data_IF_317467557676
#
_entry.id   IF_317467557676
#
_cell.length_a   1.000
_cell.length_b   1.000
_cell.length_c   1.000
_cell.angle_alpha   90.00
_cell.angle_beta   90.00
_cell.angle_gamma   90.00
#
_symmetry.space_group_name_H-M   'P 1'
#
loop_
_entity.id
_entity.type
_entity.pdbx_description
1 polymer ?
#
# COMPACT_ATOMS: atom_id res chain seq x y z
N UNK A 1 65.59 -23.02 -47.62
CA UNK A 1 65.11 -22.73 -46.60
C UNK A 1 63.58 -22.11 -45.96
N UNK A 2 63.05 -22.07 -45.48
CA UNK A 2 61.32 -20.89 -45.92
C UNK A 2 61.20 -20.63 -44.30
N UNK A 3 61.45 -19.17 -44.30
CA UNK A 3 60.94 -18.44 -43.47
C UNK A 3 59.65 -17.95 -43.08
N UNK A 4 58.97 -18.86 -42.22
CA UNK A 4 57.93 -18.77 -41.41
C UNK A 4 57.82 -17.68 -40.98
N UNK A 5 56.93 -16.54 -41.56
CA UNK A 5 56.20 -15.21 -40.71
C UNK A 5 55.07 -15.48 -39.34
N UNK A 6 55.38 -15.36 -38.70
CA UNK A 6 54.42 -15.92 -37.90
C UNK A 6 53.26 -14.49 -37.67
N UNK A 7 52.67 -14.33 -38.37
CA UNK A 7 51.85 -12.73 -38.13
C UNK A 7 51.19 -13.34 -36.70
N UNK A 8 51.53 -12.50 -35.70
CA UNK A 8 51.19 -12.27 -34.56
C UNK A 8 49.41 -11.11 -34.70
N UNK A 9 48.45 -11.58 -35.16
CA UNK A 9 47.27 -10.77 -34.94
C UNK A 9 47.11 -10.51 -33.62
N UNK A 10 47.29 -9.05 -33.07
CA UNK A 10 46.85 -8.85 -31.91
C UNK A 10 45.09 -8.45 -31.91
N UNK A 11 44.37 -9.94 -31.64
CA UNK A 11 43.04 -9.65 -31.49
C UNK A 11 43.15 -8.71 -30.11
N UNK A 12 42.83 -7.40 -30.48
CA UNK A 12 42.36 -6.98 -28.87
C UNK A 12 40.95 -6.96 -29.13
N UNK A 13 40.36 -8.02 -27.96
CA UNK A 13 38.85 -8.28 -27.31
C UNK A 13 38.18 -6.45 -27.70
N UNK A 14 37.32 -6.81 -28.76
CA UNK A 14 36.34 -5.27 -29.12
C UNK A 14 35.63 -5.95 -27.97
N UNK A 15 35.43 -5.23 -26.51
CA UNK A 15 34.41 -5.50 -25.87
C UNK A 15 32.93 -4.65 -26.32
N UNK A 16 32.03 -5.57 -27.00
CA UNK A 16 31.04 -5.04 -27.27
C UNK A 16 30.45 -4.12 -26.59
N UNK A 17 30.27 -3.03 -26.41
CA UNK A 17 29.79 -1.73 -25.16
C UNK A 17 28.36 -1.89 -25.32
N UNK A 18 27.79 -2.72 -26.64
CA UNK A 18 26.18 -2.97 -27.36
C UNK A 18 25.57 -3.19 -26.58
N UNK A 19 26.07 -4.07 -25.45
CA UNK A 19 25.22 -5.22 -24.75
C UNK A 19 24.96 -4.32 -23.27
N UNK A 20 25.60 -3.49 -23.00
CA UNK A 20 25.48 -2.45 -21.61
C UNK A 20 24.68 -1.65 -21.59
N UNK A 21 23.86 -1.02 -22.72
CA UNK A 21 22.85 -0.18 -22.49
C UNK A 21 21.53 -0.86 -22.26
N UNK A 22 21.44 -2.63 -22.63
CA UNK A 22 20.59 -3.59 -23.02
C UNK A 22 20.31 -3.89 -21.35
N UNK A 23 21.54 -4.17 -20.48
CA UNK A 23 21.39 -4.78 -19.51
C UNK A 23 20.82 -3.74 -18.38
N UNK A 24 21.60 -2.32 -18.66
CA UNK A 24 20.98 -1.04 -17.66
C UNK A 24 19.54 -0.66 -17.80
N UNK A 25 19.09 -0.86 -19.33
CA UNK A 25 17.32 -1.02 -19.55
C UNK A 25 16.78 -2.11 -19.18
N UNK A 26 17.29 -3.33 -18.50
CA UNK A 26 16.68 -4.50 -18.44
C UNK A 26 16.38 -4.72 -16.56
N UNK A 27 17.61 -3.59 -16.23
CA UNK A 27 17.87 -3.81 -14.68
C UNK A 27 16.76 -2.30 -14.38
N UNK A 28 16.63 -1.55 -15.22
CA UNK A 28 15.61 -0.18 -14.73
C UNK A 28 13.91 -0.65 -14.80
N UNK A 29 13.72 -1.79 -15.96
CA UNK A 29 12.30 -2.48 -16.00
C UNK A 29 12.16 -3.61 -14.75
N UNK A 30 13.17 -3.79 -14.82
CA UNK A 30 13.04 -4.83 -13.75
C UNK A 30 12.61 -3.83 -12.07
N UNK A 31 13.74 -2.97 -11.92
CA UNK A 31 13.22 -2.12 -11.03
C UNK A 31 11.71 -1.06 -10.80
N UNK A 32 11.27 -1.21 -12.20
CA UNK A 32 10.22 -0.40 -12.48
C UNK A 32 9.08 -1.09 -12.04
N UNK A 33 9.06 -2.67 -12.54
CA UNK A 33 8.08 -3.60 -12.14
C UNK A 33 7.77 -3.80 -10.63
N UNK A 34 9.21 -4.16 -9.93
CA UNK A 34 9.17 -4.71 -8.53
C UNK A 34 8.70 -3.36 -7.74
N UNK A 35 8.94 -2.03 -8.16
CA UNK A 35 8.59 -0.91 -7.21
C UNK A 35 7.09 -1.13 -7.02
N UNK A 36 6.68 -1.60 -8.32
CA UNK A 36 4.94 -1.19 -8.37
C UNK A 36 4.20 -2.20 -7.89
N UNK A 37 4.66 -3.17 -6.99
CA UNK A 37 3.95 -4.51 -6.61
C UNK A 37 3.95 -4.31 -4.74
N UNK A 38 3.95 -3.24 -4.32
CA UNK A 38 3.68 -3.10 -3.38
C UNK A 38 2.09 -2.97 -3.03
N UNK A 39 1.09 -3.78 -3.09
CA UNK A 39 -0.18 -3.06 -2.66
C UNK A 39 -0.16 -4.02 -1.43
N UNK A 40 -0.85 -3.19 -0.22
CA UNK A 40 -0.85 -3.70 1.08
C UNK A 40 -1.61 -4.80 1.10
N UNK A 41 -1.37 -5.70 1.96
CA UNK A 41 -2.44 -7.30 1.79
C UNK A 41 -3.19 -7.10 2.58
N UNK A 42 -4.00 -7.32 2.07
CA UNK A 42 -5.43 -7.30 3.24
C UNK A 42 -5.35 -8.69 4.00
N UNK A 43 -5.39 -8.19 5.33
CA UNK A 43 -5.39 -9.25 6.55
C UNK A 43 -6.81 -9.58 6.98
N UNK A 44 -7.32 -8.55 7.05
CA UNK A 44 -9.00 -8.55 7.64
C UNK A 44 -9.99 -8.77 6.18
N UNK A 45 -10.90 -9.35 6.38
CA UNK A 45 -12.11 -9.81 5.19
C UNK A 45 -12.98 -8.39 5.72
N UNK A 46 -12.86 -7.41 4.40
CA UNK A 46 -14.47 -5.95 4.39
C UNK A 46 -14.75 -6.42 3.96
N UNK A 47 -16.17 -6.43 4.31
CA UNK A 47 -17.07 -6.29 3.33
C UNK A 47 -18.21 -5.02 3.87
N UNK A 48 -17.36 -3.79 2.66
CA UNK A 48 -18.13 -3.00 3.31
C UNK A 48 -19.69 -2.54 2.70
N UNK A 49 -20.49 -1.88 3.61
CA UNK A 49 -21.78 -1.62 3.55
C UNK A 49 -21.68 -1.20 2.34
N UNK A 50 -23.32 -1.23 1.67
CA UNK A 50 -23.84 -0.47 0.29
C UNK A 50 -24.10 1.11 1.04
N UNK A 51 -23.95 2.35 0.69
CA UNK A 51 -24.31 3.23 0.53
C UNK A 51 -25.25 3.71 -0.86
N UNK A 52 -26.16 4.55 -0.70
CA UNK A 52 -26.75 5.39 -2.11
C UNK A 52 -26.06 6.39 -2.54
N UNK A 53 -24.86 7.33 -1.57
CA UNK A 53 -23.89 8.48 -2.18
C UNK A 53 -22.75 7.99 -1.93
N UNK A 54 -21.81 8.35 -3.21
CA UNK A 54 -20.26 7.94 -2.54
C UNK A 54 -19.69 9.36 -3.35
N UNK A 55 -18.90 9.78 -1.86
CA UNK A 55 -17.96 10.80 -3.18
C UNK A 55 -16.48 10.45 -3.33
N UNK A 56 -16.22 10.37 -4.58
CA UNK A 56 -14.68 9.63 -5.04
C UNK A 56 -13.90 10.61 -4.10
N UNK A 57 -12.80 10.19 -4.11
CA UNK A 57 -11.55 10.41 -3.62
C UNK A 57 -10.14 10.77 -4.86
N UNK A 58 -9.88 12.10 -4.69
CA UNK A 58 -9.32 12.72 -5.99
C UNK A 58 -7.76 12.25 -5.69
N UNK A 59 -7.60 12.41 -4.66
CA UNK A 59 -6.10 12.15 -4.63
C UNK A 59 -5.64 10.81 -3.61
N UNK A 60 -5.06 9.43 -4.05
CA UNK A 60 -4.88 8.46 -3.08
C UNK A 60 -3.80 9.01 -2.19
N UNK A 61 -2.63 9.28 -2.54
CA UNK A 61 -1.94 9.70 -1.87
C UNK A 61 -1.79 10.46 -0.62
N UNK A 62 -3.09 11.28 -0.70
CA UNK A 62 -3.57 11.83 0.39
C UNK A 62 -4.52 10.91 1.58
N UNK A 63 -4.88 9.91 0.94
CA UNK A 63 -5.68 8.94 2.58
C UNK A 63 -4.62 7.86 2.70
N UNK A 64 -4.99 8.12 3.82
CA UNK A 64 -4.99 6.67 5.50
C UNK A 64 -5.77 5.65 5.10
N UNK A 65 -5.21 4.46 4.86
CA UNK A 65 -6.57 3.54 4.83
C UNK A 65 -6.37 3.21 6.40
N UNK A 66 -7.88 2.65 6.74
CA UNK A 66 -7.74 2.03 8.31
C UNK A 66 -8.78 0.99 7.76
N UNK A 67 -8.33 -0.07 7.91
CA UNK A 67 -9.20 -1.83 7.66
C UNK A 67 -9.46 -1.93 9.18
N UNK A 68 -10.92 -2.38 9.40
CA UNK A 68 -11.70 -3.08 10.64
C UNK A 68 -12.70 -3.88 10.11
N UNK A 69 -12.12 -5.29 10.71
CA UNK A 69 -12.84 -6.67 10.32
C UNK A 69 -12.59 -7.69 10.70
N UNK A 70 -12.98 -8.92 10.63
CA UNK A 70 -12.15 -10.59 11.28
C UNK A 70 -11.15 -10.35 10.12
N UNK A 71 -10.16 -11.21 10.70
CA UNK A 71 -9.07 -11.71 10.18
C UNK A 71 -9.70 -12.85 8.67
N UNK A 72 -8.78 -12.79 7.44
CA UNK A 72 -8.88 -13.44 6.26
C UNK A 72 -8.70 -15.01 6.81
N UNK A 73 -9.07 -16.55 6.36
CA UNK A 73 -8.74 -17.23 6.44
C UNK A 73 -7.05 -17.45 7.10
N UNK A 74 -6.32 -16.96 6.18
CA UNK A 74 -5.09 -17.63 5.60
C UNK A 74 -4.77 -16.90 7.81
N UNK A 75 -5.16 -16.09 8.19
CA UNK A 75 -4.51 -15.24 9.28
C UNK A 75 -5.38 -15.63 10.52
N UNK A 76 -6.26 -16.41 10.17
CA UNK A 76 -7.38 -17.43 11.33
C UNK A 76 -6.91 -18.08 12.41
N UNK A 77 -5.70 -18.73 12.16
CA UNK A 77 -5.69 -19.57 12.62
C UNK A 77 -4.42 -19.07 14.29
N UNK A 78 -3.96 -18.00 13.66
CA UNK A 78 -2.53 -17.42 14.25
C UNK A 78 -3.59 -16.08 15.05
N UNK A 79 -4.33 -15.31 14.51
CA UNK A 79 -4.65 -14.07 15.15
C UNK A 79 -6.37 -14.19 15.54
N UNK A 80 -6.93 -15.45 14.98
CA UNK A 80 -8.47 -15.85 15.75
C UNK A 80 -9.49 -14.94 15.23
N UNK A 81 -10.84 -14.86 15.26
CA UNK A 81 -12.00 -14.82 14.40
C UNK A 81 -12.47 -13.41 15.36
N UNK A 82 -12.04 -12.66 16.07
CA UNK A 82 -12.70 -11.86 16.54
C UNK A 82 -12.21 -10.17 15.67
N UNK A 83 -13.01 -9.18 15.23
CA UNK A 83 -12.89 -8.06 14.30
C UNK A 83 -11.43 -7.59 15.01
N UNK A 84 -10.49 -7.16 14.15
CA UNK A 84 -9.26 -6.77 14.66
C UNK A 84 -9.13 -5.65 13.31
N UNK A 85 -8.19 -4.68 13.98
CA UNK A 85 -7.76 -3.19 13.13
C UNK A 85 -6.46 -3.73 12.48
N UNK A 86 -6.28 -3.20 11.03
CA UNK A 86 -5.27 -3.85 9.92
C UNK A 86 -4.81 -1.96 9.95
N UNK A 87 -3.49 -1.55 10.24
CA UNK A 87 -3.17 -0.11 9.79
C UNK A 87 -1.22 -0.54 9.06
N UNK A 88 -1.48 -0.45 7.98
CA UNK A 88 -0.77 -1.12 6.77
C UNK A 88 -1.07 -2.45 6.49
N UNK A 89 0.38 -3.04 6.59
CA UNK A 89 0.53 -4.53 6.62
C UNK A 89 0.25 -5.29 7.96
N UNK A 90 -0.05 -4.72 8.87
CA UNK A 90 0.06 -5.19 10.41
C UNK A 90 -1.52 -5.03 10.87
N UNK A 91 -1.82 -6.16 11.61
CA UNK A 91 -2.50 -6.02 13.42
C UNK A 91 -2.44 -5.01 14.24
N UNK A 92 -3.26 -4.03 14.28
CA UNK A 92 -2.53 -2.97 15.61
C UNK A 92 -3.76 -2.54 16.05
N UNK A 93 -3.23 -2.23 17.56
CA UNK A 93 -4.27 -1.38 18.70
C UNK A 93 -4.81 -0.29 18.03
N UNK A 94 -5.73 0.42 18.79
CA UNK A 94 -5.90 1.92 18.67
C UNK A 94 -5.31 2.75 18.90
N UNK A 95 -4.21 2.29 20.02
CA UNK A 95 -3.53 2.93 20.77
C UNK A 95 -1.94 3.28 19.42
N UNK A 96 -1.85 2.36 18.70
CA UNK A 96 -0.71 2.27 17.41
C UNK A 96 -1.47 3.53 16.15
N UNK A 97 -2.65 4.11 16.86
CA UNK A 97 -3.40 5.21 15.83
C UNK A 97 -2.25 6.47 14.92
N UNK A 98 -1.95 7.07 16.23
CA UNK A 98 -1.28 8.36 16.57
C UNK A 98 0.05 7.97 15.80
N UNK A 99 1.36 6.88 16.30
CA UNK A 99 2.14 7.19 15.64
C UNK A 99 1.93 6.65 14.14
N UNK A 100 1.14 5.59 13.59
CA UNK A 100 0.70 5.52 12.05
C UNK A 100 0.41 6.25 11.30
N UNK A 101 -0.45 7.65 12.07
CA UNK A 101 -0.57 8.95 11.32
C UNK A 101 0.85 9.73 11.18
N UNK A 102 1.17 9.73 12.56
CA UNK A 102 3.19 10.79 11.88
C UNK A 102 3.62 9.91 10.98
N UNK A 103 3.97 8.77 10.49
CA UNK A 103 4.73 8.18 9.79
C UNK A 103 3.94 8.53 8.39
N UNK A 104 2.65 8.85 8.25
CA UNK A 104 2.57 9.14 7.29
C UNK A 104 2.59 10.38 6.63
N UNK A 105 2.14 11.23 7.75
CA UNK A 105 2.23 13.07 7.62
C UNK A 105 3.62 13.29 7.41
N UNK A 106 4.60 12.36 7.52
CA UNK A 106 5.99 12.99 7.21
C UNK A 106 6.12 12.20 5.74
N UNK A 107 5.94 11.60 5.27
CA UNK A 107 6.00 11.14 4.04
C UNK A 107 5.49 12.10 2.59
N UNK A 108 4.07 12.71 3.50
CA UNK A 108 3.91 14.27 2.86
C UNK A 108 4.48 15.58 2.68
N UNK A 109 4.42 16.01 1.40
CA UNK A 109 4.93 17.49 1.72
C UNK A 109 4.04 18.50 2.50
N UNK A 110 4.52 19.26 2.79
CA UNK A 110 4.10 20.16 3.84
C UNK A 110 2.78 21.32 4.12
N UNK A 111 2.86 21.60 2.16
CA UNK A 111 1.25 22.07 2.25
C UNK A 111 0.20 20.99 1.60
N UNK A 112 0.41 19.89 1.96
CA UNK A 112 -0.81 18.75 1.60
C UNK A 112 -0.90 18.36 3.32
N UNK A 113 -0.58 18.29 4.44
CA UNK A 113 -0.81 17.87 5.42
C UNK A 113 -2.11 18.57 5.67
N UNK A 114 -2.59 19.27 6.03
CA UNK A 114 -4.26 19.56 6.26
C UNK A 114 -5.32 19.00 5.28
N UNK A 115 -4.84 18.56 4.18
CA UNK A 115 -5.87 17.70 2.88
C UNK A 115 -5.90 15.85 3.35
N UNK A 116 -5.28 15.57 4.61
CA UNK A 116 -4.67 14.42 4.55
C UNK A 116 -6.05 13.44 5.01
N UNK A 117 -6.72 12.55 4.66
CA UNK A 117 -7.73 12.09 4.58
C UNK A 117 -7.99 10.58 5.10
N UNK A 118 -8.30 10.24 6.55
CA UNK A 118 -8.29 8.92 6.75
C UNK A 118 -9.67 7.70 6.07
N UNK A 119 -9.47 7.39 5.38
CA UNK A 119 -10.47 6.10 4.76
C UNK A 119 -11.04 5.02 5.94
N UNK A 120 -11.94 5.08 6.66
CA UNK A 120 -12.49 3.96 7.40
C UNK A 120 -12.88 2.50 6.43
N UNK A 121 -12.33 1.54 6.28
CA UNK A 121 -12.85 0.78 5.48
C UNK A 121 -13.80 -0.60 6.69
N UNK A 122 -14.90 -0.93 6.78
CA UNK A 122 -15.21 -1.49 8.13
C UNK A 122 -15.83 -2.41 7.54
N UNK A 123 -15.93 -3.33 7.52
CA UNK A 123 -16.92 -4.75 7.58
C UNK A 123 -18.15 -4.43 8.35
N UNK A 124 -19.33 -5.11 7.71
CA UNK A 124 -20.92 -4.62 8.25
C UNK A 124 -21.14 -5.51 9.67
N UNK A 125 -20.38 -6.17 9.92
CA UNK A 125 -20.66 -7.38 10.91
C UNK A 125 -19.14 -6.65 12.37
N UNK A 126 -18.39 -5.83 11.51
CA UNK A 126 -17.95 -5.09 12.96
C UNK A 126 -19.27 -4.66 13.81
N UNK A 127 -18.49 -4.72 15.40
CA UNK A 127 -19.33 -4.04 16.57
C UNK A 127 -19.15 -2.23 16.36
N UNK A 128 -19.73 -1.76 16.57
CA UNK A 128 -19.95 0.02 16.70
C UNK A 128 -18.27 0.65 18.01
N UNK A 129 -18.45 -0.27 18.86
CA UNK A 129 -17.62 -0.22 19.98
C UNK A 129 -15.80 0.39 19.45
N UNK A 130 -15.29 -1.23 18.71
CA UNK A 130 -14.34 -0.98 18.11
C UNK A 130 -13.89 0.36 16.97
N UNK A 131 -15.18 0.69 16.07
CA UNK A 131 -14.78 1.77 15.43
C UNK A 131 -15.13 3.24 16.70
N UNK A 132 -16.51 3.13 17.16
CA UNK A 132 -15.95 4.31 18.50
C UNK A 132 -14.43 4.57 19.06
N UNK A 133 -13.57 3.51 19.28
CA UNK A 133 -12.30 3.22 19.68
C UNK A 133 -11.27 3.87 18.96
N UNK A 134 -11.39 3.46 17.44
CA UNK A 134 -10.66 3.79 16.49
C UNK A 134 -10.97 5.87 16.27
N UNK A 135 -12.11 6.16 15.94
CA UNK A 135 -13.04 7.56 15.81
C UNK A 135 -11.92 8.32 17.23
N UNK A 136 -11.96 7.37 18.16
CA UNK A 136 -11.08 8.69 19.67
C UNK A 136 -9.93 9.02 19.67
N UNK A 137 -9.45 7.76 19.10
CA UNK A 137 -7.59 7.62 18.57
C UNK A 137 -7.01 8.31 17.45
N UNK A 138 -8.57 8.18 16.59
CA UNK A 138 -7.82 9.51 15.48
C UNK A 138 -8.20 10.70 15.56
N UNK A 139 -9.41 11.15 16.56
CA UNK A 139 -9.32 12.18 17.28
C UNK A 139 -8.34 13.24 18.29
N UNK A 140 -7.83 11.93 19.28
CA UNK A 140 -6.64 12.41 19.84
C UNK A 140 -5.29 12.84 19.15
N UNK A 141 -5.11 12.09 17.98
CA UNK A 141 -4.33 12.61 17.05
C UNK A 141 -4.26 13.59 16.12
N UNK A 142 -5.66 14.30 16.24
CA UNK A 142 -5.99 15.50 15.19
C UNK A 142 -6.03 15.58 14.27
N UNK A 143 -6.46 13.84 13.80
CA UNK A 143 -7.23 13.58 12.82
C UNK A 143 -8.47 13.68 12.29
N UNK A 144 -8.91 14.58 11.77
CA UNK A 144 -10.45 14.82 11.82
C UNK A 144 -11.25 14.80 10.46
N UNK A 145 -10.48 14.67 9.38
CA UNK A 145 -10.81 14.71 7.90
C UNK A 145 -11.01 12.79 7.81
N UNK A 146 -12.29 11.98 8.28
CA UNK A 146 -12.58 11.01 8.11
C UNK A 146 -13.65 10.79 7.31
N UNK A 147 -13.11 9.64 6.90
CA UNK A 147 -14.01 9.00 5.49
C UNK A 147 -14.54 7.67 5.66
N UNK A 148 -15.70 7.13 5.71
CA UNK A 148 -16.51 5.68 5.56
C UNK A 148 -15.94 4.93 3.95
N UNK A 149 -15.66 4.24 3.78
CA UNK A 149 -15.53 3.15 2.53
C UNK A 149 -17.16 2.67 2.16
N UNK A 150 -17.86 2.46 1.46
CA UNK A 150 -18.58 2.03 1.28
C UNK A 150 -18.99 1.28 -0.35
N UNK A 151 -19.67 0.45 -0.34
CA UNK A 151 -20.22 0.13 -1.49
C UNK A 151 -21.08 0.71 -2.53
N UNK A 152 -21.04 0.74 -4.01
CA UNK A 152 -22.62 2.15 -4.38
C UNK A 152 -23.69 0.80 -4.58
N UNK A 153 -25.19 0.81 -3.47
CA UNK A 153 -26.27 0.10 -3.57
C UNK A 153 -26.70 -0.01 -5.25
N UNK A 154 -26.49 -1.74 -6.10
CA UNK A 154 -27.14 -1.22 -6.94
C UNK A 154 -28.95 -1.08 -6.57
N UNK A 155 -29.12 -0.26 -7.89
CA UNK A 155 -30.92 -0.35 -7.89
C UNK A 155 -31.05 -1.52 -8.65
N UNK A 156 -31.85 -2.58 -7.89
CA UNK A 156 -32.53 -3.69 -8.43
C UNK A 156 -33.59 -2.74 -9.45
N UNK A 157 -33.44 -2.84 -10.45
CA UNK A 157 -35.12 -2.73 -11.56
C UNK A 157 -35.98 -3.54 -11.28
#
# INVERSE_FOLDING_TARGET
MSKFNKKQGNANPTISTASLPDIVFMLLFFFMVVTKMRDTELMVGVNTPQASELTKLEKKSLVNFIFIGRPTAKFRDVYGTKPRIQLGDKFSSPDDIPLFLEKHRVTVPEGFKDRIITSLKVDGEVTMGIVSDVKTSLRKAGQIKINYSAKKRERTK
#
